data_IF_645546734382
#
_entry.id   IF_645546734382
#
_cell.length_a   1.000
_cell.length_b   1.000
_cell.length_c   1.000
_cell.angle_alpha   90.00
_cell.angle_beta   90.00
_cell.angle_gamma   90.00
#
_symmetry.space_group_name_H-M   'P 1'
#
loop_
_entity.id
_entity.type
_entity.pdbx_description
1 polymer ?
#
# COMPACT_ATOMS: atom_id res chain seq x y z
N UNK A 1 5.62 16.21 6.76
CA UNK A 1 5.54 15.74 5.39
C UNK A 1 3.95 15.45 4.38
N UNK A 2 4.23 15.54 3.32
CA UNK A 2 2.73 15.39 2.55
C UNK A 2 2.53 14.12 2.45
N UNK A 3 1.24 13.11 1.67
CA UNK A 3 1.28 12.05 0.77
C UNK A 3 2.31 11.58 0.12
N UNK A 4 2.60 12.63 -0.74
CA UNK A 4 4.10 12.66 -1.63
C UNK A 4 5.21 11.54 -1.45
N UNK A 5 5.45 11.97 -0.02
CA UNK A 5 6.74 11.27 0.87
C UNK A 5 6.76 10.04 1.30
N UNK A 6 5.27 9.32 1.24
CA UNK A 6 5.04 8.17 2.04
C UNK A 6 5.98 6.78 0.75
N UNK A 7 6.18 6.73 -0.63
CA UNK A 7 6.56 5.86 -1.60
C UNK A 7 8.06 6.26 -1.30
N UNK A 8 8.67 7.31 -0.70
CA UNK A 8 10.36 7.45 -0.53
C UNK A 8 10.49 6.84 0.76
N UNK A 9 9.50 6.77 1.71
CA UNK A 9 9.67 6.38 2.88
C UNK A 9 9.55 5.20 3.30
N UNK A 10 8.57 4.52 2.35
CA UNK A 10 8.36 3.04 2.50
C UNK A 10 9.64 2.49 1.64
N UNK A 11 9.88 2.80 0.70
CA UNK A 11 11.27 2.49 -0.17
C UNK A 11 12.44 2.09 0.44
N UNK A 12 12.94 3.15 2.17
CA UNK A 12 13.37 2.66 3.14
C UNK A 12 13.12 1.95 4.42
N UNK A 13 11.97 1.92 4.46
CA UNK A 13 11.93 0.61 5.81
C UNK A 13 11.01 -0.23 5.44
N UNK A 14 11.08 -0.39 4.28
CA UNK A 14 10.04 -1.75 3.75
C UNK A 14 8.95 -2.06 4.11
N UNK A 15 7.97 -3.10 3.75
CA UNK A 15 6.72 -3.25 4.03
C UNK A 15 6.36 -5.10 4.09
N UNK A 16 6.91 -5.36 5.26
CA UNK A 16 6.57 -6.64 5.76
C UNK A 16 5.19 -7.90 5.79
N UNK A 17 4.28 -6.85 5.51
CA UNK A 17 3.27 -7.50 4.94
C UNK A 17 3.03 -7.69 3.59
N UNK A 18 3.62 -7.20 2.37
CA UNK A 18 3.85 -7.22 1.27
C UNK A 18 5.49 -7.90 0.69
N UNK A 19 6.15 -8.01 1.47
CA UNK A 19 7.49 -8.64 1.51
C UNK A 19 8.77 -8.34 0.68
N UNK A 20 8.03 -6.63 0.89
CA UNK A 20 9.25 -5.55 0.35
C UNK A 20 10.35 -5.43 1.64
N UNK A 21 11.59 -5.45 1.34
CA UNK A 21 12.78 -5.56 2.36
C UNK A 21 13.07 -4.07 2.48
N UNK A 22 12.94 -3.04 1.66
CA UNK A 22 13.39 -1.53 2.39
C UNK A 22 15.23 -1.70 2.91
N UNK A 23 15.53 -1.17 3.28
CA UNK A 23 16.93 -0.92 4.01
C UNK A 23 17.20 -1.20 5.53
N UNK A 24 17.61 -2.31 5.49
CA UNK A 24 18.23 -3.30 6.40
C UNK A 24 18.61 -2.28 7.67
N UNK A 25 18.10 -2.35 8.36
CA UNK A 25 18.38 -1.40 9.79
C UNK A 25 18.01 0.07 10.14
N UNK A 26 17.36 0.38 9.24
CA UNK A 26 16.77 1.81 8.90
C UNK A 26 14.89 1.50 9.01
N UNK A 27 14.86 2.05 10.37
CA UNK A 27 13.58 2.12 10.19
C UNK A 27 12.64 3.67 10.42
N UNK A 28 11.38 3.73 10.93
CA UNK A 28 10.40 4.78 10.43
C UNK A 28 11.45 6.14 11.23
N UNK A 29 11.89 5.76 12.48
CA UNK A 29 12.40 6.70 13.09
C UNK A 29 13.79 7.45 12.39
N UNK A 30 14.50 6.84 11.80
CA UNK A 30 15.46 6.97 10.77
C UNK A 30 14.93 7.51 9.73
N UNK A 31 13.86 6.65 8.93
CA UNK A 31 13.51 7.14 7.30
C UNK A 31 13.42 8.46 7.33
N UNK A 32 12.29 8.60 7.98
CA UNK A 32 10.66 9.74 7.93
C UNK A 32 12.37 11.53 8.01
N UNK A 33 13.64 11.46 8.95
CA UNK A 33 14.39 12.58 9.04
C UNK A 33 15.09 12.67 7.68
N UNK A 34 15.44 11.52 7.76
CA UNK A 34 15.92 11.45 5.97
C UNK A 34 15.05 12.18 4.42
N UNK A 35 14.00 11.70 4.30
CA UNK A 35 13.28 12.04 3.76
C UNK A 35 12.18 13.78 3.76
N UNK A 36 12.47 13.82 5.20
CA UNK A 36 12.28 15.74 5.39
C UNK A 36 13.30 16.00 5.11
N UNK A 37 14.68 15.76 5.31
CA UNK A 37 15.48 16.77 4.99
C UNK A 37 16.38 16.44 3.23
N UNK A 38 16.04 15.57 2.72
CA UNK A 38 16.47 15.28 1.27
C UNK A 38 15.02 15.16 0.24
N UNK A 39 14.05 14.81 1.12
CA UNK A 39 12.56 15.15 -0.36
C UNK A 39 12.60 14.08 -0.75
N UNK A 40 13.59 13.47 -1.25
CA UNK A 40 12.93 12.29 -1.94
C UNK A 40 13.95 10.87 -2.11
N UNK A 41 14.43 9.77 -2.31
CA UNK A 41 15.61 8.49 -2.36
C UNK A 41 16.18 9.10 -2.72
N UNK A 42 16.01 9.51 -4.38
CA UNK A 42 17.59 9.67 -5.46
C UNK A 42 18.16 11.40 -4.99
N UNK A 43 17.28 12.10 -4.08
CA UNK A 43 18.08 13.51 -3.65
C UNK A 43 19.07 13.01 -2.39
N UNK A 44 18.39 12.05 -1.78
CA UNK A 44 19.15 11.78 -0.31
C UNK A 44 20.12 10.25 -0.96
N UNK A 45 20.26 9.80 -1.88
CA UNK A 45 21.32 8.72 -2.52
C UNK A 45 22.56 10.01 -3.82
N UNK A 46 21.87 10.98 -4.02
CA UNK A 46 22.79 12.33 -4.60
C UNK A 46 24.05 12.90 -3.46
N UNK A 47 23.03 13.04 -2.51
CA UNK A 47 23.79 13.79 -0.89
C UNK A 47 24.17 12.80 0.09
N UNK A 48 24.32 11.67 -0.05
CA UNK A 48 24.49 10.32 0.62
C UNK A 48 25.82 11.52 1.54
N UNK A 49 26.87 11.65 1.41
CA UNK A 49 27.83 12.47 1.99
C UNK A 49 27.18 13.14 3.22
N UNK A 50 26.13 13.74 2.92
CA UNK A 50 25.72 14.94 4.08
C UNK A 50 24.47 14.00 4.99
N UNK A 51 24.71 13.09 5.10
CA UNK A 51 24.03 12.09 6.43
C UNK A 51 24.84 12.19 7.35
N UNK A 52 24.35 12.61 8.62
CA UNK A 52 25.25 13.20 9.45
C UNK A 52 25.85 11.67 10.36
N UNK A 53 25.05 10.84 10.21
CA UNK A 53 25.09 9.30 11.07
C UNK A 53 26.06 8.70 9.93
N UNK A 54 27.40 8.88 10.45
CA UNK A 54 28.23 7.13 9.47
C UNK A 54 27.70 6.39 9.68
N UNK A 55 27.04 5.34 10.57
CA UNK A 55 26.47 3.71 10.54
C UNK A 55 24.82 3.97 9.88
N UNK A 56 24.30 5.10 9.24
CA UNK A 56 23.28 4.99 8.94
C UNK A 56 23.53 5.16 7.31
N UNK A 57 24.75 6.09 6.74
CA UNK A 57 25.21 5.96 5.72
C UNK A 57 25.40 5.06 5.23
N UNK A 58 26.35 3.74 6.06
CA UNK A 58 26.88 2.80 5.35
C UNK A 58 25.93 1.82 5.58
N UNK A 59 24.62 1.50 5.98
CA UNK A 59 23.77 0.67 5.80
C UNK A 59 22.80 0.85 4.34
N UNK A 60 22.25 2.60 3.99
CA UNK A 60 22.23 3.29 2.50
C UNK A 60 22.79 2.60 2.03
N UNK A 61 24.36 2.90 1.75
CA UNK A 61 25.46 2.25 0.97
C UNK A 61 25.05 0.78 0.69
N UNK A 62 24.92 -0.18 1.81
CA UNK A 62 25.16 -1.67 1.52
C UNK A 62 23.67 -1.87 0.92
N UNK A 63 22.73 -1.25 0.97
CA UNK A 63 21.40 -1.69 0.84
C UNK A 63 20.71 -0.74 -0.54
N UNK A 64 21.06 -0.11 -0.85
CA UNK A 64 21.01 0.88 -2.40
C UNK A 64 19.70 0.12 -3.13
N UNK A 65 20.33 -1.09 -4.06
CA UNK A 65 19.85 -1.49 -4.69
C UNK A 65 18.45 -1.99 -4.23
N UNK A 66 18.63 -2.52 -2.82
CA UNK A 66 17.15 -2.90 -2.36
C UNK A 66 16.44 -1.97 -1.85
N UNK A 67 16.75 -0.44 -1.86
CA UNK A 67 15.97 0.64 -1.94
C UNK A 67 15.17 1.27 -2.43
N UNK A 68 15.76 0.98 -3.74
CA UNK A 68 15.68 1.58 -5.01
C UNK A 68 14.18 0.01 -6.06
N UNK A 69 14.59 -1.02 -5.16
CA UNK A 69 13.58 -2.11 -5.83
C UNK A 69 12.66 -1.67 -4.41
N UNK A 70 12.44 -1.41 -3.67
CA UNK A 70 11.48 -1.26 -2.14
C UNK A 70 10.94 0.01 -2.81
N UNK A 71 11.21 1.00 -3.60
CA UNK A 71 10.79 2.21 -4.04
C UNK A 71 10.11 1.48 -5.59
N UNK A 72 10.62 0.93 -6.08
CA UNK A 72 9.37 0.50 -7.43
C UNK A 72 8.23 -0.94 -6.74
N UNK A 73 8.67 -1.67 -5.69
CA UNK A 73 7.65 -2.42 -5.79
C UNK A 73 6.27 -1.74 -4.49
N UNK A 74 6.44 -0.34 -4.02
CA UNK A 74 5.65 0.36 -3.16
C UNK A 74 4.96 1.63 -4.24
N UNK A 75 5.31 1.60 -5.25
CA UNK A 75 4.79 2.46 -5.96
C UNK A 75 3.82 1.51 -6.85
N UNK A 76 2.71 2.29 -7.07
CA UNK A 76 1.49 2.02 -7.72
C UNK A 76 1.56 2.67 -8.98
N UNK A 77 1.01 1.76 -10.04
CA UNK A 77 1.36 1.93 -11.35
C UNK A 77 -0.40 2.28 -11.39
N UNK A 78 -0.37 3.44 -11.72
CA UNK A 78 -1.46 4.42 -12.01
C UNK A 78 -2.16 3.97 -13.81
N UNK A 79 -1.04 3.89 -14.58
CA UNK A 79 -1.06 3.86 -16.13
C UNK A 79 -1.59 2.57 -16.77
N UNK A 80 -2.07 1.84 -15.83
CA UNK A 80 -2.71 0.33 -16.36
C UNK A 80 -3.72 0.10 -17.67
N UNK A 81 -3.45 -0.25 -18.47
CA UNK A 81 -4.48 0.12 -19.78
C UNK A 81 -5.79 -0.98 -19.29
N UNK A 82 -6.03 0.16 -18.60
CA UNK A 82 -7.95 -1.01 -18.47
C UNK A 82 -8.85 -0.32 -19.31
N UNK A 83 -9.49 -1.55 -20.24
CA UNK A 83 -10.88 -0.46 -20.58
C UNK A 83 -12.11 -0.73 -19.93
N UNK A 84 -12.23 0.40 -19.38
CA UNK A 84 -13.42 0.57 -18.08
C UNK A 84 -14.79 0.46 -18.71
N UNK A 85 -14.95 0.74 -20.23
CA UNK A 85 -15.89 0.53 -21.11
C UNK A 85 -16.66 -0.75 -21.05
N UNK A 86 -15.63 -1.60 -21.39
CA UNK A 86 -15.63 -3.05 -21.81
C UNK A 86 -15.97 -4.27 -20.31
N UNK A 87 -15.51 -3.63 -19.11
CA UNK A 87 -15.72 -4.06 -17.97
C UNK A 87 -17.36 -3.87 -17.35
N UNK A 88 -17.56 -2.50 -17.94
CA UNK A 88 -18.93 -2.42 -17.47
C UNK A 88 -19.46 -2.33 -16.62
N UNK A 89 -18.80 -1.47 -15.27
CA UNK A 89 -18.67 -1.36 -13.92
C UNK A 89 -20.23 -0.49 -13.46
N UNK A 90 -21.22 -0.77 -14.03
CA UNK A 90 -22.66 -0.84 -13.53
C UNK A 90 -22.90 -1.37 -12.41
N UNK A 91 -23.42 -1.05 -11.24
CA UNK A 91 -23.93 -2.06 -10.46
C UNK A 91 -25.41 -2.77 -10.61
N UNK A 92 -25.91 -4.00 -10.89
CA UNK A 92 -26.54 -5.14 -11.29
C UNK A 92 -27.32 -5.11 -9.84
N UNK A 93 -28.75 -5.69 -10.02
CA UNK A 93 -29.57 -6.02 -9.24
C UNK A 93 -28.82 -7.29 -8.48
N UNK A 94 -29.03 -7.88 -7.71
CA UNK A 94 -28.40 -9.01 -6.47
C UNK A 94 -29.36 -10.19 -7.03
N UNK A 95 -28.89 -11.44 -7.11
CA UNK A 95 -29.50 -12.23 -7.08
C UNK A 95 -29.46 -12.73 -5.70
N UNK A 96 -30.58 -12.40 -5.13
CA UNK A 96 -30.91 -13.07 -3.58
C UNK A 96 -31.09 -14.45 -3.93
N UNK A 97 -31.71 -15.69 -5.18
CA UNK A 97 -31.86 -16.86 -4.83
C UNK A 97 -30.70 -17.68 -5.50
N UNK A 98 -29.88 -17.26 -6.51
CA UNK A 98 -28.57 -17.59 -6.19
C UNK A 98 -27.41 -17.54 -5.05
N UNK A 99 -27.50 -16.10 -4.17
CA UNK A 99 -26.71 -15.80 -2.71
C UNK A 99 -27.34 -16.58 -2.25
N UNK A 100 -28.49 -17.29 -1.81
CA UNK A 100 -29.23 -18.00 -0.90
C UNK A 100 -28.49 -19.03 -1.08
N UNK A 101 -28.52 -19.57 -2.03
CA UNK A 101 -27.93 -21.12 -2.32
C UNK A 101 -26.90 -21.48 -2.21
N UNK A 102 -25.83 -20.04 -2.70
CA UNK A 102 -24.60 -20.62 -2.32
C UNK A 102 -24.09 -20.24 -0.33
N UNK A 103 -24.64 -19.78 -0.45
CA UNK A 103 -24.62 -19.48 1.40
C UNK A 103 -25.01 -20.74 1.89
N UNK A 104 -26.14 -21.71 1.47
CA UNK A 104 -26.58 -22.78 2.30
C UNK A 104 -25.14 -23.92 2.03
N UNK A 105 -24.70 -23.98 0.41
CA UNK A 105 -23.94 -24.94 0.33
C UNK A 105 -22.91 -24.82 0.97
N UNK A 106 -21.92 -23.34 1.45
CA UNK A 106 -20.96 -23.43 1.80
C UNK A 106 -21.30 -23.40 3.65
N UNK A 107 -22.73 -23.44 4.32
CA UNK A 107 -23.03 -23.90 5.29
C UNK A 107 -23.16 -22.32 6.25
N UNK A 108 -22.85 -21.09 5.39
CA UNK A 108 -23.13 -19.81 6.29
C UNK A 108 -24.61 -19.49 6.37
N UNK A 109 -24.83 -19.80 7.14
CA UNK A 109 -26.32 -20.26 7.66
C UNK A 109 -27.29 -18.49 8.63
N UNK A 110 -26.02 -17.76 9.12
CA UNK A 110 -26.23 -16.34 9.55
C UNK A 110 -26.35 -15.29 8.74
N UNK A 111 -25.54 -15.56 7.52
CA UNK A 111 -25.43 -14.47 6.22
C UNK A 111 -26.59 -14.73 4.99
N UNK A 112 -27.55 -16.18 5.50
CA UNK A 112 -28.77 -16.79 4.36
C UNK A 112 -30.08 -15.23 4.93
N UNK A 113 -31.02 -15.24 4.45
CA UNK A 113 -32.06 -14.26 4.73
C UNK A 113 -31.67 -12.97 4.74
N UNK A 114 -30.76 -12.14 4.58
CA UNK A 114 -29.99 -11.05 4.93
C UNK A 114 -30.28 -9.94 3.69
N UNK A 115 -31.97 -9.75 3.85
CA UNK A 115 -31.78 -8.64 2.62
C UNK A 115 -31.07 -7.60 2.42
N UNK A 116 -30.00 -6.91 1.59
CA UNK A 116 -29.44 -5.66 1.98
C UNK A 116 -30.54 -4.58 1.70
N UNK A 117 -31.56 -4.71 1.76
CA UNK A 117 -32.76 -3.85 1.56
C UNK A 117 -33.03 -3.16 3.44
N UNK A 118 -32.59 -3.41 4.60
CA UNK A 118 -32.31 -3.31 5.58
C UNK A 118 -30.94 -1.96 5.80
N UNK A 119 -32.06 -0.67 4.85
CA UNK A 119 -31.53 0.34 5.46
C UNK A 119 -31.99 0.41 6.62
N UNK A 120 -31.42 0.07 7.80
CA UNK A 120 -31.73 0.54 9.25
C UNK A 120 -31.85 2.11 9.16
N UNK A 121 -33.16 2.61 8.72
CA UNK A 121 -33.54 3.98 9.45
C UNK A 121 -32.54 4.38 10.60
N UNK A 122 -31.74 4.90 10.58
CA UNK A 122 -31.09 5.48 11.84
C UNK A 122 -32.10 6.83 12.68
N UNK A 123 -33.53 6.24 13.08
CA UNK A 123 -34.05 6.83 14.16
C UNK A 123 -33.82 7.39 15.38
N UNK A 124 -33.31 8.91 15.40
CA UNK A 124 -33.08 9.92 16.54
C UNK A 124 -31.62 9.50 17.28
#
# INVERSE_FOLDING_TARGET
>A
MGPEHVIDVLALIGDSSDNVPGVKGVGEKTAIPLIEQFGTLENLYEHLDDVERVSVRTKLEEHRDMAFLSKTLVTIHTDVPIDAKRIALVRRPMDITALDSFCEELGFHTLRGSSPNTVREMTK
#
